data_IF_561432961683
#
_entry.id   IF_561432961683
#
_cell.length_a   1.000
_cell.length_b   1.000
_cell.length_c   1.000
_cell.angle_alpha   90.00
_cell.angle_beta   90.00
_cell.angle_gamma   90.00
#
_symmetry.space_group_name_H-M   'P 1'
#
loop_
_entity.id
_entity.type
_entity.pdbx_description
1 polymer ?
#
# COMPACT_ATOMS: atom_id res chain seq x y z
N UNK A 1 3.36 11.30 27.12
CA UNK A 1 4.90 10.61 28.08
C UNK A 1 5.95 10.34 26.66
N UNK A 2 7.19 11.21 26.65
CA UNK A 2 7.78 11.18 26.26
C UNK A 2 9.08 10.13 26.21
N UNK A 3 9.12 9.42 25.83
CA UNK A 3 10.39 7.73 25.73
C UNK A 3 11.83 9.04 26.14
N UNK A 4 12.07 8.18 27.42
CA UNK A 4 13.43 9.37 27.95
C UNK A 4 14.77 8.57 26.46
N UNK A 5 15.03 9.47 25.86
CA UNK A 5 16.37 9.21 25.44
C UNK A 5 17.48 9.00 26.09
N UNK A 6 17.67 7.28 25.95
CA UNK A 6 18.50 6.58 26.31
C UNK A 6 19.63 7.36 26.13
N UNK A 7 20.00 7.87 24.64
CA UNK A 7 21.38 8.66 24.78
C UNK A 7 21.67 10.06 23.81
N UNK A 8 22.33 10.43 24.57
CA UNK A 8 22.42 12.01 23.63
C UNK A 8 23.32 12.59 23.30
N UNK A 9 23.31 12.51 22.27
CA UNK A 9 25.23 13.28 21.51
C UNK A 9 25.14 14.71 21.40
N UNK A 10 25.98 15.47 22.99
CA UNK A 10 26.36 17.17 23.05
C UNK A 10 27.75 17.04 22.01
N UNK A 11 27.84 18.40 21.91
CA UNK A 11 29.16 18.81 21.31
C UNK A 11 30.14 19.72 22.64
N UNK A 12 30.76 18.33 22.41
CA UNK A 12 31.85 18.87 23.78
C UNK A 12 33.28 20.02 23.73
N UNK A 13 34.20 20.01 24.54
CA UNK A 13 35.11 21.25 24.08
C UNK A 13 35.74 20.81 22.73
N UNK A 14 36.52 19.64 22.82
CA UNK A 14 36.79 19.89 21.43
C UNK A 14 36.01 18.60 20.10
N UNK A 15 35.67 17.93 20.82
CA UNK A 15 34.84 16.74 19.90
C UNK A 15 33.26 15.89 20.78
N UNK A 16 32.59 15.68 19.66
CA UNK A 16 31.39 15.20 20.02
C UNK A 16 31.59 14.24 21.64
N UNK A 17 30.09 14.22 22.28
CA UNK A 17 30.30 13.55 23.06
C UNK A 17 29.24 12.70 23.33
N UNK A 18 29.25 11.33 23.45
CA UNK A 18 27.89 10.45 23.27
C UNK A 18 27.94 10.22 25.22
N UNK A 19 26.56 10.50 25.51
CA UNK A 19 25.89 10.82 26.92
C UNK A 19 25.11 9.35 27.00
N UNK A 20 25.04 8.39 27.86
CA UNK A 20 24.39 7.62 28.19
C UNK A 20 23.80 7.33 29.72
N UNK A 21 22.50 7.52 29.57
CA UNK A 21 21.53 7.11 31.00
C UNK A 21 21.98 5.77 31.84
N UNK A 22 21.78 5.77 32.86
CA UNK A 22 22.03 4.58 33.37
C UNK A 22 21.52 4.44 33.94
N UNK A 23 21.04 2.81 35.26
CA UNK A 23 19.48 2.89 35.46
C UNK A 23 19.12 3.18 36.95
N UNK A 24 19.89 4.29 37.38
CA UNK A 24 19.44 5.68 38.51
C UNK A 24 19.39 6.74 38.39
N UNK A 25 19.43 7.26 36.72
CA UNK A 25 19.33 8.21 36.36
C UNK A 25 20.43 8.97 35.65
N UNK A 26 21.51 8.55 35.89
CA UNK A 26 22.51 9.78 35.86
C UNK A 26 22.74 9.57 34.73
N UNK A 27 23.99 10.91 33.99
CA UNK A 27 24.06 10.57 32.96
C UNK A 27 25.70 10.62 32.68
N UNK A 28 26.11 9.72 31.88
CA UNK A 28 27.38 8.94 32.18
C UNK A 28 27.94 9.41 30.46
N UNK A 29 29.24 9.79 30.59
CA UNK A 29 30.25 9.87 29.07
C UNK A 29 30.38 8.12 28.76
N UNK A 30 29.92 7.86 27.66
CA UNK A 30 30.35 6.84 27.07
C UNK A 30 32.19 7.10 26.26
N UNK A 31 32.60 5.58 27.20
CA UNK A 31 34.04 5.48 26.76
C UNK A 31 35.01 5.44 25.56
N UNK A 32 34.02 5.38 23.82
CA UNK A 32 34.50 5.13 23.15
C UNK A 32 33.30 5.33 21.81
N UNK A 33 33.34 6.02 21.24
CA UNK A 33 32.75 7.32 20.26
C UNK A 33 33.42 6.63 19.11
N UNK A 34 33.81 5.67 18.60
CA UNK A 34 34.80 5.51 17.53
C UNK A 34 33.19 5.45 16.03
N UNK A 35 32.38 5.20 16.49
CA UNK A 35 30.96 4.96 15.68
C UNK A 35 30.05 5.74 15.66
N UNK A 36 29.76 6.69 14.70
CA UNK A 36 28.17 7.54 14.64
C UNK A 36 26.96 7.09 14.51
N UNK A 37 27.21 6.16 16.44
CA UNK A 37 25.87 5.63 16.92
C UNK A 37 24.04 6.50 16.96
N UNK A 38 23.29 5.98 16.30
CA UNK A 38 22.04 6.99 16.34
C UNK A 38 22.17 7.39 17.72
N UNK A 39 21.60 8.78 17.79
CA UNK A 39 21.58 8.99 19.09
C UNK A 39 20.05 9.69 19.75
N UNK A 40 19.88 8.80 20.73
CA UNK A 40 18.23 9.66 21.01
C UNK A 40 18.40 11.01 21.07
N UNK A 41 18.78 12.02 21.53
CA UNK A 41 18.78 13.50 21.46
C UNK A 41 19.75 13.57 20.89
N UNK A 42 19.92 14.29 19.69
CA UNK A 42 21.30 15.53 19.65
C UNK A 42 21.11 17.08 19.47
N UNK A 43 22.03 17.20 20.31
CA UNK A 43 22.44 18.77 20.77
C UNK A 43 23.39 19.77 19.55
N UNK A 44 22.11 20.76 18.86
CA UNK A 44 22.44 21.39 17.86
C UNK A 44 23.37 22.32 18.62
N UNK A 45 24.75 22.17 18.18
CA UNK A 45 25.77 23.16 18.45
C UNK A 45 25.17 24.74 18.12
N UNK A 46 25.99 25.11 19.34
CA UNK A 46 25.40 27.07 19.45
C UNK A 46 25.79 27.78 18.06
N UNK A 47 27.22 27.18 17.54
CA UNK A 47 27.42 27.68 16.14
C UNK A 47 26.64 27.41 14.72
N UNK A 48 25.76 26.45 15.03
CA UNK A 48 24.28 26.70 14.12
C UNK A 48 23.09 27.46 14.69
N UNK A 49 22.95 28.13 15.48
CA UNK A 49 22.01 28.39 16.21
C UNK A 49 22.12 30.36 16.34
N UNK A 50 20.73 30.78 15.49
CA UNK A 50 20.76 32.42 15.63
C UNK A 50 19.86 32.52 16.58
N UNK A 51 19.86 33.51 17.88
CA UNK A 51 18.90 34.31 18.68
C UNK A 51 18.69 34.96 19.04
N UNK A 52 17.25 35.47 18.76
CA UNK A 52 16.63 36.85 18.26
C UNK A 52 15.30 37.02 19.85
N UNK A 53 15.42 36.94 21.10
CA UNK A 53 14.64 37.28 22.10
C UNK A 53 13.95 38.26 21.78
N UNK A 54 12.66 38.48 21.85
CA UNK A 54 11.79 39.53 21.93
C UNK A 54 10.51 39.98 22.87
N UNK A 55 10.09 41.27 22.89
CA UNK A 55 8.67 41.23 24.03
C UNK A 55 7.12 41.01 22.76
N UNK A 56 6.67 40.76 23.25
CA UNK A 56 5.40 40.62 22.98
C UNK A 56 4.21 40.86 23.55
N UNK A 57 2.63 41.57 22.74
CA UNK A 57 2.11 42.19 24.17
C UNK A 57 1.70 40.49 24.67
N UNK A 58 0.78 40.92 26.07
CA UNK A 58 0.31 39.94 26.45
C UNK A 58 -1.13 40.19 25.91
N UNK A 59 -1.58 39.25 25.84
CA UNK A 59 -3.29 39.70 25.14
C UNK A 59 -4.17 39.78 26.00
N UNK A 60 -5.21 40.67 26.27
CA UNK A 60 -6.15 40.58 27.14
C UNK A 60 -7.48 39.84 26.53
N UNK A 61 -7.22 37.89 27.13
CA UNK A 61 -8.26 36.98 26.22
C UNK A 61 -8.13 36.14 25.53
N UNK A 62 -7.31 36.94 24.23
CA UNK A 62 -6.90 36.05 23.34
C UNK A 62 -5.28 35.53 23.37
N UNK A 63 -5.74 34.41 23.28
CA UNK A 63 -3.80 33.38 23.51
C UNK A 63 -3.00 34.13 22.57
N UNK A 64 -1.81 35.05 22.14
CA UNK A 64 -1.39 35.90 21.46
C UNK A 64 -0.44 34.24 20.77
N UNK A 65 -0.71 33.75 19.79
CA UNK A 65 0.62 33.29 18.96
C UNK A 65 1.36 33.33 18.74
N UNK A 66 2.42 33.49 20.02
CA UNK A 66 4.06 33.03 20.07
C UNK A 66 4.66 32.71 18.80
N UNK A 67 3.87 31.63 18.83
CA UNK A 67 4.65 30.73 17.45
C UNK A 67 4.48 31.46 16.22
N UNK A 68 3.67 32.21 15.88
CA UNK A 68 3.25 32.79 14.39
C UNK A 68 3.99 34.30 14.56
N UNK A 69 4.49 34.57 15.99
CA UNK A 69 5.21 36.09 15.43
C UNK A 69 6.56 35.54 15.43
N UNK A 70 7.18 34.73 16.17
CA UNK A 70 8.48 34.16 16.09
C UNK A 70 8.60 33.53 14.65
N UNK A 71 7.38 32.87 13.89
CA UNK A 71 7.87 32.24 12.88
C UNK A 71 7.74 33.42 11.89
N UNK A 72 7.18 34.07 11.88
CA UNK A 72 7.10 35.65 10.50
C UNK A 72 8.18 36.13 10.99
N UNK A 73 9.04 36.40 12.31
CA UNK A 73 10.42 37.05 12.31
C UNK A 73 11.29 36.49 11.62
N UNK A 74 11.29 35.09 12.19
CA UNK A 74 12.29 34.16 11.16
C UNK A 74 11.94 34.51 9.77
N UNK A 75 11.53 34.33 9.35
CA UNK A 75 10.82 34.10 7.98
C UNK A 75 11.44 35.87 7.49
N UNK A 76 11.08 36.28 8.33
CA UNK A 76 12.15 37.94 7.79
C UNK A 76 14.06 38.11 7.45
N UNK A 77 14.05 37.34 8.50
CA UNK A 77 15.64 36.92 8.74
C UNK A 77 16.18 35.24 7.29
N UNK A 78 15.10 35.12 7.11
CA UNK A 78 15.46 34.31 5.70
C UNK A 78 15.14 32.81 6.39
N UNK A 79 14.75 32.31 7.38
CA UNK A 79 14.68 30.63 8.08
C UNK A 79 12.69 30.67 7.84
N UNK A 80 12.71 29.77 7.18
CA UNK A 80 11.61 29.32 7.08
C UNK A 80 11.30 27.72 7.25
N UNK A 81 10.20 27.15 7.61
CA UNK A 81 9.65 25.96 8.43
C UNK A 81 8.91 25.63 6.77
N UNK A 82 9.82 24.14 6.26
CA UNK A 82 9.50 24.08 4.93
C UNK A 82 9.55 22.40 4.65
N UNK A 83 8.56 21.96 4.27
CA UNK A 83 8.74 20.13 3.74
C UNK A 83 9.08 19.30 5.13
N UNK A 84 8.37 20.10 6.17
CA UNK A 84 8.04 19.25 7.71
C UNK A 84 9.48 19.16 8.56
N UNK A 85 10.52 20.04 7.93
CA UNK A 85 11.07 20.55 8.59
C UNK A 85 10.49 21.98 9.89
N UNK A 86 11.56 21.72 11.08
CA UNK A 86 11.17 23.11 12.07
C UNK A 86 12.82 23.57 12.60
N UNK A 87 13.00 24.59 11.99
CA UNK A 87 14.22 25.87 11.87
C UNK A 87 14.33 26.17 13.35
N UNK A 88 13.09 26.59 13.68
CA UNK A 88 13.17 28.01 14.58
C UNK A 88 12.30 26.72 16.32
N UNK A 89 12.50 27.33 17.21
CA UNK A 89 11.54 27.54 18.34
C UNK A 89 11.75 28.41 19.86
N UNK A 90 10.92 28.22 20.39
CA UNK A 90 10.34 29.53 21.01
C UNK A 90 9.48 29.13 22.04
N UNK A 91 9.85 30.09 23.62
CA UNK A 91 9.17 29.64 24.75
C UNK A 91 9.53 31.28 25.51
N UNK A 92 8.19 31.20 26.03
CA UNK A 92 8.33 32.22 27.17
C UNK A 92 9.02 32.11 28.67
N UNK A 93 9.79 33.00 28.19
CA UNK A 93 10.98 33.62 29.49
C UNK A 93 10.14 34.25 30.61
N UNK A 94 9.53 35.07 30.57
CA UNK A 94 8.91 36.00 31.16
C UNK A 94 7.49 36.23 31.09
N UNK A 95 6.72 36.71 32.16
CA UNK A 95 4.92 37.07 31.74
C UNK A 95 5.01 38.07 32.86
N UNK A 96 4.89 39.29 32.38
CA UNK A 96 4.18 40.49 32.87
C UNK A 96 2.92 40.82 32.65
N UNK A 97 2.28 41.38 33.64
CA UNK A 97 0.89 42.26 33.05
C UNK A 97 0.40 42.65 31.91
N UNK A 98 1.16 43.06 31.25
CA UNK A 98 0.89 44.04 29.52
C UNK A 98 2.12 43.62 28.69
N UNK A 99 3.28 42.15 29.09
CA UNK A 99 3.90 41.77 27.82
C UNK A 99 4.76 40.89 28.42
N UNK A 100 5.04 39.59 27.40
CA UNK A 100 5.71 38.66 27.81
C UNK A 100 6.73 38.85 27.10
N UNK A 101 8.44 38.52 27.61
CA UNK A 101 9.60 37.85 27.41
C UNK A 101 9.90 36.89 26.48
N UNK A 102 9.68 36.84 25.50
CA UNK A 102 9.84 34.99 24.25
C UNK A 102 10.64 35.09 24.18
N UNK A 103 11.80 33.79 24.47
CA UNK A 103 13.26 33.65 24.19
C UNK A 103 12.61 32.89 22.74
N UNK A 104 13.30 33.06 21.70
CA UNK A 104 13.45 32.50 20.12
C UNK A 104 14.68 32.49 19.79
N UNK A 105 14.79 31.21 18.99
CA UNK A 105 15.90 30.83 18.35
C UNK A 105 15.78 30.26 17.26
N UNK A 106 16.72 29.59 16.28
CA UNK A 106 16.09 29.44 15.20
C UNK A 106 17.86 29.00 14.47
N UNK A 107 18.24 27.85 13.04
CA UNK A 107 18.99 27.06 12.72
C UNK A 107 19.63 28.43 11.64
N UNK A 108 20.85 28.78 11.95
CA UNK A 108 20.83 29.89 11.33
C UNK A 108 20.79 29.68 9.86
N UNK A 109 20.41 30.46 8.83
CA UNK A 109 20.19 30.30 7.06
C UNK A 109 21.60 29.94 6.18
N UNK A 110 22.47 30.25 7.12
CA UNK A 110 23.96 30.17 6.85
C UNK A 110 24.47 29.16 7.06
N UNK A 111 24.02 28.21 8.08
CA UNK A 111 24.78 27.00 8.74
C UNK A 111 23.41 25.72 8.53
N UNK A 112 22.89 26.01 7.42
CA UNK A 112 22.03 24.14 7.05
C UNK A 112 22.91 23.62 6.23
N UNK A 113 23.68 23.68 5.78
CA UNK A 113 24.78 22.32 5.16
C UNK A 113 25.32 21.88 5.93
N UNK A 114 25.76 22.22 7.61
CA UNK A 114 26.47 21.85 8.65
C UNK A 114 26.29 20.45 9.02
N UNK A 115 27.41 19.62 8.77
CA UNK A 115 27.47 17.65 8.89
C UNK A 115 26.72 17.50 10.24
N UNK A 116 26.99 18.53 10.93
CA UNK A 116 26.34 18.28 12.01
C UNK A 116 24.84 17.75 12.03
N UNK A 117 24.83 18.87 11.57
CA UNK A 117 22.85 18.88 11.51
C UNK A 117 22.15 17.60 10.72
N UNK A 118 22.93 16.68 9.81
CA UNK A 118 23.32 15.33 8.76
C UNK A 118 22.80 14.63 10.18
N UNK A 119 23.39 14.62 10.91
CA UNK A 119 23.91 13.56 12.29
C UNK A 119 22.47 12.44 12.21
N UNK A 120 22.48 10.94 12.70
CA UNK A 120 21.66 10.46 12.84
C UNK A 120 21.10 10.54 14.37
N UNK A 121 19.71 11.02 14.61
CA UNK A 121 19.39 10.84 15.55
C UNK A 121 17.64 10.78 16.02
N UNK A 122 17.05 10.49 17.20
CA UNK A 122 15.57 10.29 17.11
C UNK A 122 15.13 11.87 17.09
N UNK A 123 15.14 12.90 18.36
CA UNK A 123 15.12 14.15 18.12
C UNK A 123 16.00 15.24 18.46
N UNK A 124 16.21 16.25 18.08
CA UNK A 124 16.87 17.34 18.12
C UNK A 124 16.64 18.43 19.04
N UNK A 125 17.56 19.06 19.82
CA UNK A 125 17.17 20.07 20.62
C UNK A 125 18.34 21.49 20.75
N UNK A 126 18.55 21.97 20.92
CA UNK A 126 19.59 22.88 21.31
C UNK A 126 20.31 22.75 22.49
N UNK A 127 22.09 22.53 22.03
CA UNK A 127 22.99 22.04 23.31
C UNK A 127 23.16 22.97 24.30
N UNK A 128 23.03 24.36 24.46
CA UNK A 128 22.40 24.92 25.79
C UNK A 128 21.02 24.49 26.60
N UNK A 129 20.21 24.19 26.25
CA UNK A 129 19.43 23.36 26.99
C UNK A 129 19.16 22.01 27.43
N UNK A 130 20.37 22.05 27.17
CA UNK A 130 20.72 20.38 27.55
C UNK A 130 21.46 20.15 29.02
N UNK A 131 22.09 22.10 29.55
CA UNK A 131 22.91 22.06 30.48
C UNK A 131 22.17 22.72 31.69
N UNK A 132 22.45 22.00 32.78
CA UNK A 132 21.52 22.72 34.19
C UNK A 132 22.03 24.03 33.99
N UNK A 133 21.54 25.19 32.97
CA UNK A 133 21.76 26.95 33.37
C UNK A 133 21.55 27.39 34.02
N UNK A 134 22.38 28.38 34.87
CA UNK A 134 22.08 29.02 36.13
C UNK A 134 20.57 29.93 36.33
N UNK A 135 19.36 29.76 37.31
CA UNK A 135 18.87 31.00 37.25
C UNK A 135 19.54 32.33 37.14
N UNK A 136 18.53 33.60 36.43
CA UNK A 136 18.91 34.93 36.51
C UNK A 136 20.31 35.16 36.18
N UNK A 137 21.08 34.65 35.32
CA UNK A 137 22.53 33.89 35.29
C UNK A 137 23.21 34.06 33.60
N UNK A 138 24.15 34.01 33.66
CA UNK A 138 24.87 33.76 32.58
C UNK A 138 25.80 32.50 32.82
N UNK A 139 26.00 31.15 31.78
CA UNK A 139 26.53 30.36 31.34
C UNK A 139 27.75 30.66 30.40
N UNK A 140 28.83 30.04 30.70
CA UNK A 140 30.02 30.16 29.85
C UNK A 140 30.77 29.05 29.71
N UNK A 141 30.75 28.04 28.18
CA UNK A 141 31.31 26.78 28.33
C UNK A 141 32.45 26.71 26.82
N UNK A 142 32.62 25.68 26.31
CA UNK A 142 33.00 25.83 25.15
C UNK A 142 32.91 24.61 24.17
N UNK A 143 32.08 24.74 22.88
CA UNK A 143 31.57 23.90 21.87
C UNK A 143 32.69 23.44 20.99
N UNK A 144 33.32 22.52 20.35
CA UNK A 144 33.98 22.04 19.00
C UNK A 144 34.82 23.36 19.09
N UNK A 145 36.04 23.74 20.38
CA UNK A 145 36.68 24.75 19.93
C UNK A 145 36.40 26.22 20.17
N UNK A 146 34.53 26.84 19.89
CA UNK A 146 34.32 27.65 20.19
C UNK A 146 34.16 28.07 21.62
N UNK A 147 33.92 28.95 22.51
CA UNK A 147 33.61 29.59 23.57
C UNK A 147 31.72 30.24 23.46
N UNK A 148 31.23 29.53 23.85
CA UNK A 148 29.63 29.71 23.79
C UNK A 148 29.11 30.58 25.17
N UNK A 149 28.35 31.70 24.72
CA UNK A 149 27.29 32.25 26.48
C UNK A 149 26.01 32.03 26.08
N UNK A 150 25.26 31.60 27.16
CA UNK A 150 24.03 31.75 27.43
C UNK A 150 23.67 32.41 28.65
N UNK A 151 22.55 33.05 28.19
CA UNK A 151 21.98 33.91 29.16
C UNK A 151 20.70 33.61 29.82
N UNK A 152 20.40 33.43 30.79
CA UNK A 152 18.99 33.16 31.42
C UNK A 152 18.17 34.05 32.24
N UNK A 153 16.97 33.99 31.86
CA UNK A 153 15.87 34.47 32.68
C UNK A 153 14.90 33.93 33.42
N UNK A 154 14.15 33.78 34.78
CA UNK A 154 13.49 33.18 35.35
C UNK A 154 13.65 31.68 35.15
N UNK A 155 15.21 31.46 35.15
CA UNK A 155 15.37 29.84 35.11
C UNK A 155 15.11 29.25 33.33
N UNK A 156 14.82 30.08 32.68
CA UNK A 156 14.70 29.51 31.34
C UNK A 156 16.46 30.59 30.47
N UNK A 157 16.43 29.56 29.27
CA UNK A 157 17.47 29.87 28.71
C UNK A 157 16.91 31.45 27.60
N UNK A 158 17.59 32.66 27.70
CA UNK A 158 16.70 33.64 26.83
C UNK A 158 17.50 34.28 25.02
N UNK A 159 18.88 34.12 25.27
CA UNK A 159 19.98 34.10 24.56
C UNK A 159 21.00 33.18 24.44
N UNK A 160 21.73 32.64 23.16
CA UNK A 160 23.05 32.35 23.01
C UNK A 160 23.39 32.78 22.12
N UNK A 161 24.80 33.31 22.59
CA UNK A 161 25.86 33.68 21.29
C UNK A 161 27.05 32.91 21.44
N UNK A 162 28.03 33.11 20.06
CA UNK A 162 29.15 32.40 19.93
C UNK A 162 30.42 33.96 20.39
N UNK A 163 31.45 33.71 21.33
CA UNK A 163 32.42 34.68 21.57
C UNK A 163 33.58 34.09 20.21
N UNK A 164 33.73 35.44 20.22
CA UNK A 164 34.90 35.74 18.71
C UNK A 164 35.92 35.46 19.31
N UNK A 165 36.52 35.76 20.79
CA UNK A 165 37.32 35.46 21.71
C UNK A 165 38.36 34.07 21.85
N UNK A 166 39.44 33.77 21.53
CA UNK A 166 39.61 32.54 21.17
C UNK A 166 40.20 31.78 22.78
N UNK A 167 40.25 32.98 23.75
CA UNK A 167 40.56 32.45 24.99
C UNK A 167 39.97 33.09 25.95
N UNK A 168 39.38 33.03 27.16
CA UNK A 168 38.18 33.76 27.64
C UNK A 168 39.58 34.53 29.04
N UNK A 169 39.79 35.42 28.40
CA UNK A 169 40.54 36.98 28.73
C UNK A 169 39.83 38.42 29.08
N UNK A 170 40.93 39.26 29.27
CA UNK A 170 39.83 40.46 29.29
C UNK A 170 39.29 40.73 27.83
N UNK A 171 39.90 40.51 26.87
CA UNK A 171 39.02 40.98 25.60
C UNK A 171 37.69 40.28 25.43
N UNK A 172 37.58 39.08 26.14
CA UNK A 172 36.60 38.02 25.91
C UNK A 172 35.45 38.79 27.62
N UNK A 173 36.04 39.40 28.01
CA UNK A 173 35.09 40.65 28.84
C UNK A 173 34.90 41.76 28.72
N UNK A 174 35.39 42.03 27.54
CA UNK A 174 34.67 43.64 27.11
C UNK A 174 33.75 43.11 25.46
N UNK A 175 34.12 41.83 25.02
CA UNK A 175 32.30 41.30 24.43
C UNK A 175 31.21 40.91 25.23
N UNK A 176 31.67 40.15 26.41
CA UNK A 176 30.59 39.85 27.16
C UNK A 176 29.87 41.05 27.58
N UNK A 177 30.61 41.85 27.64
CA UNK A 177 29.99 43.30 28.08
C UNK A 177 29.43 43.97 27.08
N UNK A 178 29.71 43.80 25.93
CA UNK A 178 29.37 44.67 24.86
C UNK A 178 27.77 43.77 24.47
N UNK A 179 27.68 42.35 24.72
CA UNK A 179 26.73 41.24 24.34
C UNK A 179 25.68 41.59 25.54
N UNK A 180 25.84 42.09 27.02
CA UNK A 180 24.83 42.03 27.46
C UNK A 180 24.50 43.49 27.66
N UNK A 181 25.40 45.13 27.35
CA UNK A 181 24.97 46.24 26.90
C UNK A 181 23.54 46.02 26.03
N UNK A 182 23.93 45.31 24.59
CA UNK A 182 22.91 45.50 23.80
C UNK A 182 21.66 44.34 24.40
N UNK A 183 21.66 43.54 25.07
CA UNK A 183 20.24 42.89 25.52
C UNK A 183 19.81 43.90 26.74
N UNK A 184 20.17 44.41 27.47
CA UNK A 184 19.88 45.71 28.51
C UNK A 184 19.12 46.61 27.73
N UNK A 185 19.71 46.99 26.41
CA UNK A 185 19.20 48.11 25.94
C UNK A 185 18.08 47.94 25.15
N UNK A 186 17.72 46.72 25.13
CA UNK A 186 16.17 45.62 24.70
C UNK A 186 15.65 45.87 25.94
N UNK A 187 15.37 45.90 26.87
CA UNK A 187 15.28 45.50 28.70
C UNK A 187 14.89 44.31 28.38
N UNK A 188 15.85 43.42 27.95
CA UNK A 188 15.60 42.18 28.26
C UNK A 188 16.20 41.12 29.25
N UNK A 189 17.21 42.10 29.96
CA UNK A 189 17.75 41.59 31.44
C UNK A 189 17.01 42.76 32.57
N UNK A 190 17.25 41.65 33.63
CA UNK A 190 17.03 42.43 34.97
C UNK A 190 18.85 42.82 35.81
N UNK A 191 18.42 42.21 36.10
CA UNK A 191 19.57 41.74 37.32
C UNK A 191 20.27 40.45 37.33
N UNK A 192 21.72 39.95 36.52
CA UNK A 192 22.27 39.12 36.57
C UNK A 192 22.84 38.61 38.12
N UNK A 193 22.57 37.44 38.47
CA UNK A 193 22.77 36.91 39.45
C UNK A 193 24.29 36.02 40.30
N UNK A 194 24.59 35.62 38.75
CA UNK A 194 25.36 34.73 38.85
C UNK A 194 26.14 33.98 37.77
N UNK A 195 27.14 33.69 37.14
CA UNK A 195 27.94 33.91 36.30
C UNK A 195 28.84 32.53 36.94
N UNK A 196 28.68 31.35 35.57
CA UNK A 196 28.82 29.97 35.75
C UNK A 196 29.98 29.94 34.31
N UNK A 197 31.51 29.66 34.94
CA UNK A 197 32.31 29.35 33.98
C UNK A 197 32.70 28.17 34.04
N UNK A 198 32.41 26.79 32.92
CA UNK A 198 32.60 25.69 32.32
C UNK A 198 33.79 25.34 31.68
N UNK A 199 34.46 26.18 31.78
CA UNK A 199 35.47 26.04 30.78
C UNK A 199 36.81 26.60 31.10
N UNK A 200 38.45 26.23 31.07
CA UNK A 200 39.16 26.65 31.39
C UNK A 200 39.27 28.43 30.93
N UNK A 201 40.10 29.16 31.72
CA UNK A 201 39.85 30.95 31.22
C UNK A 201 41.23 31.55 31.73
N UNK A 202 41.93 32.63 31.79
CA UNK A 202 42.95 32.65 31.80
C UNK A 202 42.87 33.32 33.53
N UNK A 203 44.15 33.71 34.24
CA UNK A 203 44.32 34.25 35.28
C UNK A 203 44.01 35.80 35.42
N UNK A 204 42.43 36.32 35.80
CA UNK A 204 42.27 37.69 35.83
C UNK A 204 40.68 37.73 35.29
N UNK A 205 40.18 36.80 34.83
CA UNK A 205 39.37 37.21 33.63
C UNK A 205 37.96 36.70 34.89
N UNK A 206 38.19 36.04 35.39
CA UNK A 206 36.54 35.84 36.54
C UNK A 206 36.64 37.14 37.26
N UNK A 207 37.55 37.99 37.96
CA UNK A 207 37.35 38.97 38.62
C UNK A 207 37.23 40.64 37.79
N UNK A 208 37.57 40.21 36.34
CA UNK A 208 37.22 40.90 35.08
C UNK A 208 35.70 41.18 35.01
N UNK A 209 34.96 39.65 35.07
CA UNK A 209 33.67 39.43 34.60
C UNK A 209 32.93 39.68 36.08
N UNK A 210 33.82 39.82 37.36
CA UNK A 210 33.13 39.92 38.43
C UNK A 210 32.51 41.86 38.63
N UNK A 211 33.93 42.21 38.32
CA UNK A 211 33.75 43.89 37.92
C UNK A 211 33.21 44.51 37.13
N UNK A 212 33.02 43.70 36.14
CA UNK A 212 31.68 44.52 34.94
C UNK A 212 30.81 44.29 35.39
N UNK A 213 30.02 43.13 35.80
CA UNK A 213 28.70 42.73 35.92
C UNK A 213 28.27 43.10 36.93
N UNK A 214 28.88 43.98 37.76
CA UNK A 214 28.70 43.72 39.96
C UNK A 214 28.36 42.86 40.32
N UNK A 215 28.88 41.41 39.99
CA UNK A 215 27.93 40.22 40.33
C UNK A 215 29.15 39.51 40.83
N UNK A 216 28.56 39.24 42.57
CA UNK A 216 29.39 38.38 43.50
C UNK A 216 29.56 37.32 43.12
N UNK A 217 28.83 36.67 42.67
CA UNK A 217 28.76 34.98 42.28
C UNK A 217 29.22 34.68 40.92
N UNK A 218 30.81 35.09 41.14
CA UNK A 218 31.29 34.11 39.82
C UNK A 218 32.18 33.27 40.17
N UNK A 219 31.79 31.70 39.26
CA UNK A 219 32.69 30.80 39.96
C UNK A 219 33.07 30.10 38.66
N UNK A 220 34.24 29.10 38.23
CA UNK A 220 34.53 28.32 37.64
C UNK A 220 34.31 27.19 38.45
N UNK A 221 33.50 26.66 37.28
CA UNK A 221 33.43 24.71 37.93
C UNK A 221 33.76 24.13 36.57
N UNK A 222 33.83 22.74 37.18
CA UNK A 222 33.71 21.64 36.23
C UNK A 222 32.60 21.58 35.41
N UNK A 223 32.39 21.42 34.38
CA UNK A 223 31.05 21.29 33.28
C UNK A 223 29.93 20.42 33.77
N UNK A 224 29.01 20.85 34.29
CA UNK A 224 28.28 19.60 34.58
C UNK A 224 27.72 18.83 33.36
N UNK A 225 27.09 17.78 33.63
CA UNK A 225 26.72 16.79 32.92
C UNK A 225 25.03 17.01 32.12
N UNK A 226 25.52 17.00 30.50
CA UNK A 226 24.38 17.44 29.85
C UNK A 226 22.85 16.77 30.06
N UNK A 227 22.11 17.11 30.24
CA UNK A 227 20.59 16.38 30.69
C UNK A 227 19.31 16.90 29.94
N UNK A 228 18.60 15.90 29.26
CA UNK A 228 17.83 16.03 28.27
C UNK A 228 16.53 16.94 29.11
N UNK A 229 16.29 18.04 28.53
CA UNK A 229 15.57 18.84 28.49
C UNK A 229 14.15 19.03 28.90
N UNK A 230 13.10 19.47 29.69
CA UNK A 230 11.79 18.81 29.95
C UNK A 230 10.83 18.59 29.40
N UNK A 231 11.42 19.73 28.34
CA UNK A 231 10.53 19.67 26.89
C UNK A 231 11.08 19.67 25.97
N UNK A 232 11.13 19.28 25.04
CA UNK A 232 11.60 19.20 23.75
C UNK A 232 11.52 20.59 23.10
N UNK A 233 12.34 20.96 22.43
CA UNK A 233 11.88 22.55 21.69
C UNK A 233 11.83 21.49 20.38
N UNK A 234 11.22 20.68 19.83
CA UNK A 234 10.81 20.03 18.90
C UNK A 234 11.73 20.35 17.13
N UNK A 235 12.97 20.62 16.98
CA UNK A 235 13.95 21.05 15.94
C UNK A 235 14.03 20.07 15.06
N UNK A 236 13.75 20.00 13.82
CA UNK A 236 13.87 19.46 13.06
C UNK A 236 14.46 19.72 11.87
N UNK A 237 16.11 20.06 11.65
CA UNK A 237 16.83 20.38 10.78
C UNK A 237 16.49 20.15 9.49
N UNK A 238 16.20 20.74 8.06
CA UNK A 238 15.95 20.20 6.97
C UNK A 238 16.38 18.91 6.09
N UNK A 239 18.07 18.76 5.97
CA UNK A 239 18.42 17.78 5.99
C UNK A 239 17.95 16.45 6.56
N UNK A 240 17.26 16.48 7.71
CA UNK A 240 16.71 15.29 8.56
C UNK A 240 14.83 15.05 7.97
N UNK A 241 14.50 16.37 7.69
CA UNK A 241 13.08 16.44 7.54
C UNK A 241 13.00 15.68 5.87
N UNK A 242 13.81 15.52 4.88
CA UNK A 242 13.86 15.19 3.67
C UNK A 242 14.67 13.95 4.13
N UNK A 243 15.31 13.58 4.62
CA UNK A 243 15.64 11.98 4.77
C UNK A 243 14.13 10.95 5.16
N UNK A 244 13.36 11.74 6.57
CA UNK A 244 12.52 11.58 6.92
C UNK A 244 10.93 11.57 6.03
N UNK A 245 11.34 12.01 4.99
CA UNK A 245 10.30 12.48 4.12
C UNK A 245 10.32 11.35 2.92
N UNK A 246 11.77 10.79 2.44
CA UNK A 246 12.00 9.67 1.78
C UNK A 246 11.88 8.98 1.97
N UNK A 247 12.05 8.23 3.59
CA UNK A 247 11.75 6.99 4.18
C UNK A 247 10.53 6.83 4.28
N UNK A 248 9.94 7.73 4.36
CA UNK A 248 7.91 7.90 4.90
C UNK A 248 7.66 7.84 3.23
N UNK A 249 7.79 7.97 2.26
CA UNK A 249 7.41 7.83 0.66
C UNK A 249 7.77 6.17 0.29
N UNK A 250 8.87 5.86 1.05
CA UNK A 250 9.37 4.60 0.26
C UNK A 250 8.21 3.21 1.19
N UNK A 251 8.29 3.68 2.14
CA UNK A 251 7.47 2.98 3.48
C UNK A 251 5.91 3.10 2.80
N UNK A 252 5.64 4.04 2.42
CA UNK A 252 4.57 3.99 1.86
C UNK A 252 3.99 3.23 0.61
N UNK A 253 4.70 3.75 -0.65
CA UNK A 253 4.94 2.06 -1.69
C UNK A 253 5.07 1.26 -1.39
N UNK A 254 5.86 0.46 -0.26
CA UNK A 254 5.75 -0.56 0.27
C UNK A 254 4.52 -1.18 1.24
N UNK A 255 3.85 -0.77 1.91
CA UNK A 255 2.63 -0.46 2.18
C UNK A 255 1.58 -1.01 0.83
N UNK A 256 1.83 0.23 -0.09
CA UNK A 256 0.65 -0.26 -1.08
C UNK A 256 1.35 -1.84 -1.68
N UNK A 257 2.04 -2.10 -2.09
CA UNK A 257 2.72 -2.89 -2.36
C UNK A 257 2.06 -4.35 -1.82
N UNK A 258 2.16 -4.53 -0.52
CA UNK A 258 2.04 -5.31 0.67
C UNK A 258 0.20 -5.71 0.62
N UNK A 259 -0.39 -4.55 0.51
CA UNK A 259 -1.29 -4.49 0.40
C UNK A 259 -2.31 -5.16 -0.78
N UNK A 260 -1.54 -4.85 -2.26
CA UNK A 260 -1.81 -5.41 -3.56
C UNK A 260 -1.72 -6.69 -2.73
N UNK A 261 -0.52 -7.83 -2.77
CA UNK A 261 -0.45 -8.58 -3.23
C UNK A 261 -1.06 -9.38 -1.86
N UNK A 262 -1.62 -8.43 -0.72
CA UNK A 262 -3.02 -9.34 0.06
C UNK A 262 -4.56 -9.95 -0.47
N UNK A 263 -4.34 -8.43 -1.79
CA UNK A 263 -5.76 -8.72 -2.39
C UNK A 263 -5.93 -9.74 -3.43
N UNK A 264 -4.75 -10.09 -4.25
CA UNK A 264 -4.16 -10.87 -4.96
C UNK A 264 -4.79 -12.56 -4.34
N UNK A 265 -3.52 -12.42 -3.47
CA UNK A 265 -4.42 -13.57 -2.52
C UNK A 265 -5.26 -13.84 -2.25
N UNK A 266 -6.13 -13.00 -2.01
CA UNK A 266 -7.59 -13.48 -1.13
C UNK A 266 -7.96 -13.72 -2.49
N UNK A 267 -8.15 -13.37 -4.01
CA UNK A 267 -8.65 -13.39 -5.13
C UNK A 267 -8.22 -14.71 -5.61
N UNK A 268 -7.00 -15.30 -5.51
CA UNK A 268 -6.63 -16.47 -5.73
C UNK A 268 -6.92 -17.39 -4.78
N UNK A 269 -7.17 -17.37 -3.45
CA UNK A 269 -7.96 -18.41 -2.60
C UNK A 269 -9.39 -18.24 -3.29
N UNK A 270 -10.14 -17.51 -3.32
CA UNK A 270 -11.47 -17.55 -3.55
C UNK A 270 -11.47 -18.34 -4.80
N UNK A 271 -10.95 -18.11 -5.88
CA UNK A 271 -10.74 -18.79 -7.26
C UNK A 271 -10.47 -20.31 -6.90
N UNK A 272 -9.51 -20.77 -6.06
CA UNK A 272 -9.31 -22.17 -5.56
C UNK A 272 -10.25 -22.68 -5.16
N UNK A 273 -10.93 -22.06 -4.12
CA UNK A 273 -12.14 -22.60 -3.49
C UNK A 273 -13.21 -22.35 -4.34
N UNK A 274 -13.80 -21.77 -5.51
CA UNK A 274 -14.54 -22.17 -6.28
C UNK A 274 -14.02 -23.48 -7.30
N UNK A 275 -13.00 -23.33 -7.79
CA UNK A 275 -12.26 -24.70 -8.09
C UNK A 275 -12.72 -25.93 -7.48
N UNK A 276 -12.69 -25.73 -6.28
CA UNK A 276 -12.40 -27.01 -5.00
C UNK A 276 -14.26 -27.24 -5.06
N UNK A 277 -14.97 -26.23 -5.17
CA UNK A 277 -16.24 -26.75 -4.89
C UNK A 277 -16.67 -27.39 -6.03
N UNK A 278 -16.17 -26.68 -6.86
CA UNK A 278 -16.60 -27.42 -8.19
C UNK A 278 -16.29 -29.26 -8.57
N UNK A 279 -15.25 -29.46 -8.21
CA UNK A 279 -14.72 -30.25 -8.54
C UNK A 279 -15.30 -31.69 -7.50
N UNK A 280 -15.52 -31.13 -6.72
CA UNK A 280 -16.71 -31.91 -5.24
C UNK A 280 -18.09 -32.55 -5.94
N UNK A 281 -18.42 -31.21 -6.82
CA UNK A 281 -19.59 -31.59 -7.30
C UNK A 281 -19.52 -32.64 -8.87
N UNK A 282 -18.60 -32.20 -9.25
CA UNK A 282 -18.78 -33.06 -10.12
C UNK A 282 -18.25 -34.54 -10.04
N UNK A 283 -17.29 -34.91 -9.36
CA UNK A 283 -16.91 -36.39 -8.65
C UNK A 283 -18.60 -36.87 -7.94
N UNK A 284 -19.22 -35.55 -7.15
CA UNK A 284 -20.65 -36.52 -6.88
C UNK A 284 -21.66 -36.56 -8.07
N UNK A 285 -21.62 -36.01 -8.48
CA UNK A 285 -22.28 -36.42 -10.10
C UNK A 285 -22.05 -37.21 -10.85
N UNK A 286 -20.25 -37.35 -10.84
CA UNK A 286 -20.09 -38.75 -11.91
C UNK A 286 -20.43 -39.95 -10.80
N UNK A 287 -20.59 -39.90 -9.73
CA UNK A 287 -20.77 -41.46 -8.90
C UNK A 287 -22.25 -41.73 -8.82
N UNK A 288 -22.97 -40.31 -9.11
CA UNK A 288 -24.44 -40.66 -9.72
C UNK A 288 -24.67 -41.12 -10.49
N UNK A 289 -23.80 -40.73 -11.77
CA UNK A 289 -23.91 -41.60 -13.37
C UNK A 289 -23.83 -42.80 -13.27
N UNK A 290 -22.60 -43.22 -12.14
CA UNK A 290 -22.15 -44.74 -11.95
C UNK A 290 -22.83 -45.74 -11.22
N UNK A 291 -23.91 -44.68 -10.56
CA UNK A 291 -24.83 -45.24 -9.70
C UNK A 291 -26.27 -45.92 -10.86
N UNK A 292 -26.54 -45.03 -11.88
CA UNK A 292 -27.34 -45.20 -12.70
C UNK A 292 -26.80 -46.25 -14.11
N UNK A 293 -25.16 -46.33 -14.42
CA UNK A 293 -25.26 -46.71 -15.49
C UNK A 293 -25.24 -48.33 -15.37
N UNK A 294 -25.49 -49.34 -15.02
CA UNK A 294 -25.99 -50.60 -15.00
C UNK A 294 -27.28 -50.57 -15.54
N UNK A 295 -28.20 -49.71 -14.89
CA UNK A 295 -29.46 -50.03 -15.42
C UNK A 295 -29.81 -49.19 -16.72
N UNK A 296 -28.98 -48.41 -17.49
CA UNK A 296 -28.82 -47.30 -19.17
C UNK A 296 -28.78 -48.67 -19.47
N UNK A 297 -27.61 -49.39 -19.34
CA UNK A 297 -26.95 -50.83 -20.28
C UNK A 297 -28.30 -51.83 -20.11
N UNK A 298 -29.07 -51.91 -18.67
CA UNK A 298 -30.50 -52.99 -19.04
C UNK A 298 -31.30 -52.71 -20.26
N UNK A 299 -31.43 -50.98 -19.91
CA UNK A 299 -32.90 -50.40 -20.63
C UNK A 299 -32.58 -50.67 -22.24
N UNK A 300 -30.90 -50.58 -22.63
CA UNK A 300 -30.33 -50.85 -23.96
C UNK A 300 -30.30 -51.88 -24.38
N UNK A 301 -30.11 -52.66 -23.60
CA UNK A 301 -30.27 -54.13 -24.29
C UNK A 301 -31.83 -54.47 -24.16
N UNK A 302 -32.58 -54.07 -23.32
CA UNK A 302 -34.25 -54.07 -23.58
C UNK A 302 -34.90 -53.76 -24.85
N UNK A 303 -34.17 -52.66 -24.91
CA UNK A 303 -34.86 -51.55 -26.16
C UNK A 303 -34.05 -52.17 -27.60
N UNK A 304 -33.00 -52.75 -27.61
CA UNK A 304 -32.62 -53.48 -28.39
C UNK A 304 -33.42 -55.02 -28.85
N UNK A 305 -33.25 -55.75 -27.93
CA UNK A 305 -34.12 -57.08 -27.99
C UNK A 305 -35.45 -56.40 -28.77
N UNK A 306 -36.06 -55.67 -28.18
CA UNK A 306 -37.48 -55.42 -28.44
C UNK A 306 -37.36 -54.89 -29.71
N UNK A 307 -36.53 -53.91 -30.71
CA UNK A 307 -36.17 -53.97 -31.98
C UNK A 307 -35.81 -55.26 -32.48
N UNK A 308 -35.40 -55.97 -32.34
CA UNK A 308 -35.15 -57.02 -32.93
C UNK A 308 -36.22 -58.02 -32.64
N UNK A 309 -37.38 -57.47 -31.95
CA UNK A 309 -38.09 -58.58 -32.09
C UNK A 309 -40.03 -58.14 -33.02
N UNK A 310 -39.63 -56.81 -33.46
CA UNK A 310 -40.20 -55.92 -33.98
C UNK A 310 -40.88 -56.41 -35.16
N UNK A 311 -40.12 -56.95 -35.92
CA UNK A 311 -40.32 -57.56 -37.33
C UNK A 311 -41.33 -58.94 -36.91
N UNK A 312 -41.11 -59.44 -35.97
CA UNK A 312 -41.86 -61.03 -35.76
C UNK A 312 -43.13 -60.68 -35.23
N UNK A 313 -43.55 -59.43 -33.97
CA UNK A 313 -44.71 -59.08 -33.40
C UNK A 313 -45.46 -58.20 -34.41
N UNK A 314 -44.99 -57.36 -35.81
CA UNK A 314 -45.87 -56.69 -36.21
C UNK A 314 -46.58 -57.71 -37.37
N UNK A 315 -48.24 -57.32 -37.39
CA UNK A 315 -48.56 -58.27 -38.32
C UNK A 315 -48.57 -57.28 -39.62
N UNK A 316 -47.90 -55.85 -39.25
CA UNK A 316 -48.04 -54.76 -40.86
C UNK A 316 -46.82 -55.48 -41.37
N UNK A 317 -45.76 -55.71 -41.15
CA UNK A 317 -44.52 -56.15 -41.42
C UNK A 317 -44.20 -57.67 -42.11
N UNK A 318 -45.51 -58.59 -42.15
CA UNK A 318 -45.79 -59.92 -42.20
C UNK A 318 -45.40 -59.77 -44.14
N UNK A 319 -44.68 -60.78 -44.30
CA UNK A 319 -44.17 -60.52 -45.89
C UNK A 319 -45.70 -61.09 -46.86
N UNK A 320 -46.74 -62.01 -45.99
CA UNK A 320 -47.83 -62.31 -46.93
C UNK A 320 -48.57 -61.36 -46.59
N UNK A 321 -48.85 -60.08 -45.55
CA UNK A 321 -50.00 -59.17 -45.91
C UNK A 321 -49.50 -58.07 -46.86
N UNK A 322 -47.70 -57.63 -46.55
CA UNK A 322 -47.50 -57.02 -47.51
C UNK A 322 -47.69 -57.34 -48.86
N UNK A 323 -47.57 -58.50 -49.29
CA UNK A 323 -47.84 -59.30 -50.65
C UNK A 323 -49.39 -59.07 -51.49
N UNK A 324 -50.48 -59.29 -50.02
CA UNK A 324 -51.96 -59.14 -50.38
C UNK A 324 -52.38 -57.57 -50.37
N UNK A 325 -51.13 -56.64 -49.71
CA UNK A 325 -51.72 -55.57 -49.70
C UNK A 325 -51.58 -55.22 -51.14
N UNK A 326 -49.77 -55.19 -51.83
CA UNK A 326 -49.82 -55.00 -53.30
C UNK A 326 -50.51 -55.34 -53.88
N UNK A 327 -51.21 -57.16 -54.19
CA UNK A 327 -52.01 -57.63 -55.16
C UNK A 327 -53.11 -56.88 -55.08
N UNK A 328 -54.18 -56.84 -53.98
CA UNK A 328 -55.12 -55.97 -53.76
C UNK A 328 -55.52 -54.62 -54.29
N UNK A 329 -54.01 -53.89 -54.69
CA UNK A 329 -54.06 -53.19 -55.70
C UNK A 329 -53.87 -53.01 -57.35
N UNK A 330 -54.00 -53.99 -57.82
CA UNK A 330 -54.09 -54.45 -59.03
C UNK A 330 -55.31 -54.51 -59.97
N UNK A 331 -55.60 -53.52 -60.53
CA UNK A 331 -57.23 -53.68 -61.51
C UNK A 331 -56.90 -55.13 -62.40
N UNK A 332 -58.09 -55.42 -62.32
CA UNK A 332 -58.54 -56.61 -63.30
C UNK A 332 -58.17 -57.24 -64.13
N UNK A 333 -57.64 -56.34 -64.90
CA UNK A 333 -57.17 -56.43 -66.39
C UNK A 333 -56.03 -55.67 -66.94
N UNK A 334 -54.76 -56.32 -67.13
CA UNK A 334 -53.62 -54.78 -67.86
C UNK A 334 -52.77 -54.94 -66.79
N UNK A 335 -52.48 -55.34 -65.86
CA UNK A 335 -51.10 -55.07 -65.06
C UNK A 335 -50.77 -56.92 -64.96
N UNK A 336 -49.51 -57.65 -65.01
CA UNK A 336 -48.93 -58.57 -64.41
C UNK A 336 -47.49 -58.47 -63.80
N UNK A 337 -47.69 -59.19 -62.52
CA UNK A 337 -46.51 -59.02 -61.62
C UNK A 337 -45.49 -60.28 -61.93
N UNK A 338 -44.24 -59.82 -62.09
CA UNK A 338 -43.36 -60.82 -62.55
C UNK A 338 -42.68 -61.49 -61.45
N UNK A 339 -42.33 -60.23 -60.65
CA UNK A 339 -41.05 -60.65 -59.63
C UNK A 339 -42.10 -59.62 -58.35
N UNK A 340 -41.44 -60.21 -57.08
CA UNK A 340 -42.34 -59.80 -56.07
C UNK A 340 -40.84 -60.42 -54.87
N UNK A 341 -40.19 -59.62 -54.03
CA UNK A 341 -38.99 -59.79 -53.18
C UNK A 341 -39.41 -58.72 -51.93
N UNK A 342 -39.02 -59.48 -50.84
CA UNK A 342 -39.00 -58.42 -49.73
C UNK A 342 -36.84 -59.07 -48.87
N UNK A 343 -36.61 -57.82 -49.06
CA UNK A 343 -35.36 -57.99 -48.18
C UNK A 343 -35.56 -56.86 -46.78
N UNK A 344 -34.58 -57.25 -45.93
CA UNK A 344 -34.94 -56.75 -44.34
C UNK A 344 -35.05 -55.60 -44.31
N UNK A 345 -34.96 -54.35 -45.31
CA UNK A 345 -35.28 -52.97 -45.21
C UNK A 345 -35.81 -52.58 -46.96
N UNK A 346 -35.46 -53.25 -47.26
CA UNK A 346 -36.41 -53.10 -48.94
C UNK A 346 -37.18 -54.06 -49.73
N UNK A 347 -38.54 -53.82 -50.35
CA UNK A 347 -39.96 -54.13 -51.18
C UNK A 347 -39.59 -54.19 -52.80
N UNK A 348 -39.29 -54.79 -52.90
CA UNK A 348 -39.51 -54.87 -54.88
C UNK A 348 -40.27 -55.22 -55.50
N UNK A 349 -40.96 -54.69 -56.06
CA UNK A 349 -42.14 -55.26 -57.41
C UNK A 349 -41.93 -54.83 -58.41
N UNK A 350 -41.69 -55.85 -59.17
CA UNK A 350 -41.70 -55.72 -60.42
C UNK A 350 -42.72 -56.04 -61.58
N UNK A 351 -43.12 -55.68 -62.81
CA UNK A 351 -44.22 -55.85 -63.47
C UNK A 351 -44.25 -55.23 -64.89
N UNK A 352 -45.45 -55.88 -65.92
CA UNK A 352 -45.76 -55.36 -67.39
C UNK A 352 -46.90 -54.84 -66.80
N UNK A 353 -46.76 -53.78 -67.42
CA UNK A 353 -48.55 -53.02 -67.73
C UNK A 353 -48.41 -52.80 -69.19
N UNK A 354 -49.80 -53.07 -69.56
CA UNK A 354 -50.31 -52.49 -71.24
C UNK A 354 -50.50 -51.55 -71.50
N UNK A 355 -50.37 -50.55 -70.60
CA UNK A 355 -50.09 -49.24 -70.79
C UNK A 355 -49.47 -48.31 -70.04
N UNK A 356 -48.65 -47.70 -70.57
CA UNK A 356 -47.70 -46.27 -69.88
C UNK A 356 -49.10 -45.53 -68.00
N UNK A 357 -49.86 -45.15 -69.18
CA UNK A 357 -50.90 -44.91 -67.66
C UNK A 357 -51.56 -45.59 -66.76
N UNK A 358 -51.32 -47.10 -67.00
CA UNK A 358 -51.58 -47.66 -66.51
C UNK A 358 -50.80 -48.13 -65.38
N UNK A 359 -49.57 -47.98 -65.36
CA UNK A 359 -48.07 -48.39 -64.87
C UNK A 359 -48.68 -47.19 -63.60
N UNK A 360 -48.76 -45.65 -64.13
CA UNK A 360 -48.70 -44.56 -63.48
C UNK A 360 -49.72 -44.54 -62.50
N UNK A 361 -50.99 -44.83 -62.82
CA UNK A 361 -52.20 -45.09 -61.81
C UNK A 361 -51.69 -46.38 -60.45
N UNK A 362 -51.14 -47.30 -61.15
CA UNK A 362 -50.80 -48.11 -60.00
C UNK A 362 -49.54 -47.74 -59.09
N UNK A 363 -48.91 -46.95 -59.56
CA UNK A 363 -47.88 -45.85 -58.89
C UNK A 363 -48.66 -45.77 -57.74
N UNK A 364 -49.64 -44.45 -58.06
CA UNK A 364 -50.30 -43.50 -57.63
C UNK A 364 -50.92 -44.21 -56.19
N UNK A 365 -51.58 -45.42 -56.68
CA UNK A 365 -52.34 -46.36 -55.50
C UNK A 365 -51.23 -46.85 -54.97
N UNK A 366 -50.17 -47.51 -55.16
CA UNK A 366 -49.54 -48.26 -54.51
C UNK A 366 -48.44 -46.65 -53.25
N UNK A 367 -48.13 -45.41 -53.89
CA UNK A 367 -48.08 -44.45 -53.12
C UNK A 367 -49.24 -43.91 -52.07
N UNK A 368 -50.39 -43.86 -52.07
CA UNK A 368 -51.17 -43.38 -51.33
C UNK A 368 -52.22 -44.31 -50.31
N UNK A 369 -51.29 -45.91 -50.43
CA UNK A 369 -52.07 -46.88 -49.83
C UNK A 369 -51.68 -46.30 -47.84
N UNK A 370 -52.24 -46.35 -47.33
CA UNK A 370 -52.26 -46.20 -45.96
C UNK A 370 -51.32 -46.98 -45.41
N UNK A 371 -51.45 -48.53 -45.51
CA UNK A 371 -50.49 -49.65 -45.41
C UNK A 371 -49.02 -49.52 -45.55
N UNK A 372 -48.86 -49.19 -47.32
CA UNK A 372 -47.40 -49.03 -47.59
C UNK A 372 -47.08 -47.59 -47.47
N UNK A 373 -47.87 -46.66 -46.90
CA UNK A 373 -47.13 -45.27 -46.61
C UNK A 373 -45.78 -45.68 -45.27
N UNK A 374 -45.38 -46.74 -45.25
CA UNK A 374 -44.18 -46.68 -44.26
C UNK A 374 -42.65 -46.89 -45.15
N UNK A 375 -42.96 -47.01 -46.26
CA UNK A 375 -42.06 -47.51 -46.98
C UNK A 375 -41.96 -45.90 -48.04
N UNK A 376 -40.93 -45.30 -47.93
CA UNK A 376 -40.37 -44.58 -49.57
C UNK A 376 -39.85 -45.43 -50.73
N UNK A 377 -40.87 -44.93 -51.64
CA UNK A 377 -41.48 -45.31 -52.82
C UNK A 377 -40.28 -44.53 -54.27
N UNK A 378 -39.38 -45.46 -54.92
CA UNK A 378 -38.79 -44.98 -56.32
C UNK A 378 -39.41 -45.18 -57.13
N UNK A 379 -40.04 -45.17 -57.97
CA UNK A 379 -40.87 -45.32 -59.38
C UNK A 379 -40.15 -44.61 -60.58
N UNK A 380 -38.87 -45.38 -61.33
CA UNK A 380 -38.40 -45.12 -62.73
C UNK A 380 -39.73 -45.11 -63.89
N UNK A 381 -39.09 -43.97 -64.61
CA UNK A 381 -40.04 -44.20 -65.69
C UNK A 381 -40.13 -45.12 -66.42
N UNK A 382 -41.73 -46.46 -66.50
CA UNK A 382 -41.60 -47.79 -67.02
C UNK A 382 -40.76 -47.45 -68.65
N UNK A 383 -40.04 -48.43 -68.63
CA UNK A 383 -39.26 -49.49 -70.46
C UNK A 383 -40.61 -49.52 -70.93
N UNK A 384 -40.54 -49.50 -72.11
CA UNK A 384 -41.49 -49.85 -73.58
C UNK A 384 -40.17 -50.90 -73.84
N UNK A 385 -40.74 -52.46 -73.59
CA UNK A 385 -40.21 -53.58 -73.99
C UNK A 385 -40.70 -53.60 -75.55
N UNK A 386 -41.89 -53.61 -76.04
CA UNK A 386 -42.26 -54.21 -77.40
C UNK A 386 -43.61 -53.40 -77.76
N UNK A 387 -43.55 -51.61 -77.54
CA UNK A 387 -44.74 -50.79 -78.15
C UNK A 387 -45.92 -50.97 -77.90
N UNK A 388 -46.31 -52.07 -77.22
CA UNK A 388 -47.67 -52.09 -76.54
C UNK A 388 -47.29 -52.89 -75.49
N UNK A 389 -46.48 -52.64 -74.40
CA UNK A 389 -46.32 -53.43 -73.11
C UNK A 389 -45.19 -52.48 -72.63
N UNK A 390 -45.44 -52.00 -71.20
CA UNK A 390 -44.07 -51.47 -71.01
C UNK A 390 -43.79 -51.97 -69.34
N UNK A 391 -42.92 -51.99 -68.79
CA UNK A 391 -41.98 -52.87 -67.84
C UNK A 391 -42.37 -51.91 -67.00
N UNK A 392 -42.10 -52.01 -65.66
CA UNK A 392 -42.45 -51.10 -64.43
C UNK A 392 -41.59 -52.17 -63.47
N UNK A 393 -40.64 -50.79 -62.52
CA UNK A 393 -39.67 -51.23 -61.39
C UNK A 393 -40.23 -50.39 -60.30
N UNK A 394 -40.38 -51.02 -59.05
CA UNK A 394 -40.98 -50.62 -58.28
C UNK A 394 -39.77 -50.75 -56.95
N UNK A 395 -39.23 -49.83 -56.17
CA UNK A 395 -38.30 -50.60 -55.24
C UNK A 395 -38.93 -49.47 -53.45
N UNK A 396 -39.43 -49.84 -52.62
CA UNK A 396 -40.00 -49.24 -51.71
C UNK A 396 -38.87 -49.45 -50.47
N UNK A 397 -38.49 -48.60 -49.71
CA UNK A 397 -37.91 -48.40 -48.73
C UNK A 397 -37.79 -48.09 -47.18
N UNK A 398 -37.90 -48.97 -46.51
CA UNK A 398 -39.12 -49.03 -45.06
C UNK A 398 -38.39 -47.97 -44.39
N UNK A 399 -38.63 -46.63 -43.86
CA UNK A 399 -38.46 -45.63 -43.39
C UNK A 399 -38.19 -46.04 -42.04
N UNK A 400 -37.37 -46.08 -41.28
CA UNK A 400 -37.05 -46.50 -39.89
C UNK A 400 -37.67 -45.43 -38.98
N UNK A 401 -38.44 -45.38 -38.37
CA UNK A 401 -39.03 -44.09 -37.62
C UNK A 401 -38.28 -44.58 -36.23
N UNK A 402 -37.10 -43.37 -36.15
CA UNK A 402 -36.33 -43.55 -35.04
C UNK A 402 -34.81 -43.58 -35.09
N UNK A 403 -34.26 -42.58 -36.15
CA UNK A 403 -33.12 -41.98 -35.52
C UNK A 403 -32.66 -40.71 -36.39
N UNK A 404 -33.17 -40.31 -34.82
CA UNK A 404 -33.26 -38.79 -33.96
C UNK A 404 -32.53 -39.43 -32.66
#
# INVERSE_FOLDING_TARGET
MSKSSTSLRFPGESTWEMWRCDRAGTWELAADTGSVEKAGLHGIQARCIDSAPFWTAAGDGAETDHEEVALLRWEALGVSDTDGARQSAQWTVVQQPHRELVGSMAISADMLEDESLAMPAEDFDLSARMLPLPPDGIAIWKELGRHVMAVTRGGRLLHVTLLAAPVLDADAVVELRDVMLALDAQEFLDRVSTVRVWTACEPGFLSGVSSVFDCPDVVNEPRPAPVPPASLAGLVPMEVAVQRAAWRRRMRLVQIGVALAAVFVVVFASWAFVLYQQETRIAAEERQIRGVAPQVLEVQEAKDAWMAMEMAVSPDLYPMELYHQVVSLLPPSGIKLNEFQIDDVKLIVRGEASDTEKAFNFRDQLTNNAALSRYEWNFPVPKSVDGTRVQFDAVGTYMKEGAE
#
